data_IF_945543474690
#
_entry.id   IF_945543474690
#
_cell.length_a   1.000
_cell.length_b   1.000
_cell.length_c   1.000
_cell.angle_alpha   90.00
_cell.angle_beta   90.00
_cell.angle_gamma   90.00
#
_symmetry.space_group_name_H-M   'P 1'
#
loop_
_entity.id
_entity.type
_entity.pdbx_description
1 polymer ?
#
# COMPACT_ATOMS: atom_id res chain seq x y z
N UNK A 1 21.13 2.22 -8.48
CA UNK A 1 20.95 1.31 -7.23
C UNK A 1 20.88 2.64 -6.49
N UNK A 2 22.47 3.13 -6.36
CA UNK A 2 21.79 4.59 -5.23
C UNK A 2 21.25 5.32 -4.89
N UNK A 3 20.10 5.90 -5.94
CA UNK A 3 19.19 6.47 -5.85
C UNK A 3 18.02 5.34 -4.77
N UNK A 4 17.95 3.96 -5.24
CA UNK A 4 16.57 3.45 -4.84
C UNK A 4 16.96 3.29 -3.12
N UNK A 5 17.98 2.68 -3.08
CA UNK A 5 18.73 2.48 -1.72
C UNK A 5 18.84 3.45 -0.86
N UNK A 6 19.20 4.70 -1.06
CA UNK A 6 19.46 5.73 -0.20
C UNK A 6 18.38 6.74 -0.02
N UNK A 7 17.11 6.91 -1.04
CA UNK A 7 16.24 7.43 -1.27
C UNK A 7 15.01 6.54 -1.07
N UNK A 8 14.73 5.92 -2.31
CA UNK A 8 13.39 5.65 -2.33
C UNK A 8 12.91 4.49 -1.47
N UNK A 9 13.61 3.66 -0.99
CA UNK A 9 13.52 2.32 -0.57
C UNK A 9 13.11 2.99 1.38
N UNK A 10 13.84 4.30 1.96
CA UNK A 10 14.06 4.81 3.01
C UNK A 10 12.67 5.57 3.07
N UNK A 11 12.35 6.11 2.06
CA UNK A 11 10.86 6.64 1.67
C UNK A 11 9.66 5.93 1.82
N UNK A 12 9.89 5.06 1.08
CA UNK A 12 8.46 3.99 0.99
C UNK A 12 8.56 3.20 2.82
N UNK A 13 9.28 3.21 3.08
CA UNK A 13 9.66 2.81 4.75
C UNK A 13 8.94 3.97 5.67
N UNK A 14 9.20 4.72 5.44
CA UNK A 14 8.55 6.05 6.38
C UNK A 14 6.73 6.47 5.99
N UNK A 15 6.49 6.22 4.89
CA UNK A 15 5.23 6.52 4.41
C UNK A 15 4.65 4.72 4.65
N UNK A 16 5.49 3.83 4.49
CA UNK A 16 4.90 1.98 5.01
C UNK A 16 4.19 2.81 7.02
N UNK A 17 5.57 2.99 7.33
CA UNK A 17 5.31 3.86 9.06
C UNK A 17 4.15 4.71 9.58
N UNK A 18 4.27 5.54 8.58
CA UNK A 18 3.51 6.36 8.82
C UNK A 18 1.61 5.96 8.73
N UNK A 19 1.48 5.33 7.76
CA UNK A 19 0.33 4.46 7.45
C UNK A 19 0.20 3.79 8.11
N UNK A 20 0.75 2.77 9.47
CA UNK A 20 0.79 1.75 9.96
C UNK A 20 0.37 2.28 11.08
N UNK A 21 0.49 3.35 11.54
CA UNK A 21 0.59 4.56 12.81
C UNK A 21 -0.59 4.94 12.65
N UNK A 22 -1.11 5.84 11.47
CA UNK A 22 -2.22 6.25 10.83
C UNK A 22 -3.49 5.16 11.34
N UNK A 23 -3.53 3.78 10.75
CA UNK A 23 -4.18 2.71 10.95
C UNK A 23 -4.36 2.16 12.50
N UNK A 24 -3.36 1.88 13.23
CA UNK A 24 -3.21 1.98 14.54
C UNK A 24 -3.99 2.74 15.73
N UNK A 25 -3.56 4.50 14.96
CA UNK A 25 -4.51 5.21 15.90
C UNK A 25 -5.63 5.80 15.86
N UNK A 26 -6.28 4.82 14.27
CA UNK A 26 -7.54 5.09 14.15
C UNK A 26 -8.46 4.13 14.71
N UNK A 27 -7.83 2.36 14.71
CA UNK A 27 -8.54 1.64 15.91
C UNK A 27 -8.78 1.69 16.84
N UNK A 28 -7.59 2.69 17.85
CA UNK A 28 -7.90 3.08 19.11
C UNK A 28 -8.88 4.23 18.82
N UNK A 29 -9.02 4.71 18.10
CA UNK A 29 -9.74 6.17 17.92
C UNK A 29 -10.15 6.44 16.72
N UNK A 30 -11.49 5.91 15.88
CA UNK A 30 -12.23 6.01 14.79
C UNK A 30 -12.21 7.66 14.83
N UNK A 31 -12.46 7.99 15.33
CA UNK A 31 -12.53 9.66 14.75
C UNK A 31 -11.37 9.92 13.84
N UNK A 32 -10.27 9.58 13.99
CA UNK A 32 -8.59 9.75 13.39
C UNK A 32 -8.95 9.07 11.84
N UNK A 33 -10.22 8.96 11.39
CA UNK A 33 -10.31 8.22 10.34
C UNK A 33 -9.44 9.18 9.16
N UNK A 34 -9.49 10.33 9.23
CA UNK A 34 -9.39 11.13 8.51
C UNK A 34 -8.10 11.38 7.87
N UNK A 35 -7.07 10.92 9.26
CA UNK A 35 -5.61 10.33 8.84
C UNK A 35 -5.60 9.61 7.86
N UNK A 36 -5.92 8.17 8.03
CA UNK A 36 -6.17 7.49 7.53
C UNK A 36 -6.41 7.48 5.42
N UNK A 37 -7.23 8.41 5.34
CA UNK A 37 -7.74 9.16 3.94
C UNK A 37 -6.33 9.71 3.36
N UNK A 38 -6.09 10.23 4.52
CA UNK A 38 -5.21 11.50 3.93
C UNK A 38 -3.09 10.20 3.68
N UNK A 39 -3.41 9.20 4.32
CA UNK A 39 -2.18 8.53 4.02
C UNK A 39 -2.28 7.56 3.14
N UNK A 40 -3.82 7.13 2.57
CA UNK A 40 -3.86 6.02 1.33
C UNK A 40 -3.26 6.76 0.18
N UNK A 41 -3.37 8.27 -0.37
CA UNK A 41 -2.82 8.93 -1.86
C UNK A 41 -0.97 8.63 -1.70
N UNK A 42 -0.61 8.98 -0.05
CA UNK A 42 0.36 9.43 -0.11
C UNK A 42 1.38 7.72 -0.42
N UNK A 43 0.94 7.10 0.08
CA UNK A 43 0.91 5.63 -0.10
C UNK A 43 0.94 5.37 -1.50
N UNK A 44 -0.07 5.48 -2.33
CA UNK A 44 0.31 5.16 -4.03
C UNK A 44 1.52 6.08 -4.40
N UNK A 45 1.41 7.20 -4.33
CA UNK A 45 2.57 7.90 -4.88
C UNK A 45 3.70 7.19 -4.02
N UNK A 46 4.11 6.95 -3.54
CA UNK A 46 5.30 6.29 -3.03
C UNK A 46 5.55 4.48 -3.36
N UNK A 47 4.13 3.88 -3.83
CA UNK A 47 4.49 2.92 -4.63
C UNK A 47 4.76 3.16 -6.18
N UNK A 48 3.99 3.93 -6.19
CA UNK A 48 4.09 4.51 -7.93
C UNK A 48 5.83 4.85 -7.62
N UNK A 49 6.02 5.84 -7.32
CA UNK A 49 7.78 6.33 -7.50
C UNK A 49 8.27 5.09 -7.33
N UNK A 50 8.28 3.99 -6.06
CA UNK A 50 9.20 2.89 -6.50
C UNK A 50 9.05 2.06 -7.55
N UNK A 51 7.57 1.45 -7.72
CA UNK A 51 7.67 1.06 -9.12
C UNK A 51 8.57 1.64 -10.38
N UNK A 52 8.07 2.81 -11.03
CA UNK A 52 8.80 3.60 -11.99
C UNK A 52 10.69 3.46 -11.57
N UNK A 53 11.15 3.91 -10.47
CA UNK A 53 12.39 3.52 -10.13
C UNK A 53 12.50 2.19 -10.31
N UNK A 54 12.16 1.29 -9.81
CA UNK A 54 12.53 -0.24 -10.03
C UNK A 54 12.42 -0.47 -11.76
N UNK A 55 11.69 -0.46 -12.48
CA UNK A 55 11.50 -0.76 -13.48
C UNK A 55 12.89 0.18 -14.38
N UNK A 56 12.59 1.09 -14.29
CA UNK A 56 14.02 2.25 -14.72
C UNK A 56 15.65 1.19 -14.64
N UNK A 57 15.57 0.53 -13.38
CA UNK A 57 16.48 0.02 -12.58
C UNK A 57 16.89 -1.12 -13.99
N UNK A 58 15.72 -2.25 -14.01
CA UNK A 58 15.76 -3.40 -14.69
C UNK A 58 16.28 -3.21 -15.99
N UNK A 59 15.55 -1.73 -16.50
CA UNK A 59 15.98 -1.50 -17.86
C UNK A 59 17.87 -0.37 -18.08
N UNK A 60 18.21 -0.38 -17.01
CA UNK A 60 19.39 -0.38 -16.78
C UNK A 60 20.70 -1.00 -17.02
N UNK A 61 20.30 -2.30 -17.33
CA UNK A 61 21.12 -3.84 -17.71
C UNK A 61 21.75 -3.94 -16.12
N UNK A 62 20.68 -4.44 -15.38
CA UNK A 62 21.10 -4.92 -13.93
C UNK A 62 20.90 -6.38 -14.31
N UNK A 63 22.12 -7.20 -13.64
CA UNK A 63 21.91 -8.94 -13.99
C UNK A 63 21.27 -9.58 -12.59
N UNK A 64 19.82 -9.20 -12.82
CA UNK A 64 18.31 -9.57 -12.00
C UNK A 64 17.36 -10.09 -12.12
N UNK A 65 17.64 -11.31 -11.21
CA UNK A 65 15.97 -11.60 -11.70
C UNK A 65 15.02 -11.19 -11.81
N UNK A 66 14.43 -11.05 -13.18
CA UNK A 66 13.67 -10.13 -13.69
C UNK A 66 12.14 -10.66 -13.25
N UNK A 67 11.73 -12.18 -13.48
CA UNK A 67 10.38 -12.34 -13.04
C UNK A 67 10.21 -12.51 -11.44
N UNK A 68 11.51 -12.92 -10.75
CA UNK A 68 11.00 -12.23 -9.62
C UNK A 68 10.71 -11.02 -9.01
N UNK A 69 11.36 -9.99 -9.37
CA UNK A 69 11.67 -8.62 -9.31
C UNK A 69 10.15 -7.85 -9.70
N UNK A 70 9.79 -8.67 -10.68
CA UNK A 70 8.37 -8.22 -11.51
C UNK A 70 7.35 -8.88 -10.70
N UNK A 71 7.59 -9.89 -10.37
CA UNK A 71 6.01 -10.68 -9.32
C UNK A 71 6.41 -9.73 -8.35
N UNK A 72 7.14 -9.23 -7.22
CA UNK A 72 7.27 -8.45 -6.03
C UNK A 72 6.67 -6.94 -6.65
N UNK A 73 7.11 -6.64 -7.81
CA UNK A 73 6.94 -5.26 -8.17
C UNK A 73 4.72 -4.97 -8.23
N UNK A 74 4.43 -6.13 -9.11
CA UNK A 74 3.30 -6.76 -9.37
C UNK A 74 2.60 -6.75 -8.16
N UNK A 75 3.01 -7.30 -7.16
CA UNK A 75 2.52 -7.85 -5.83
C UNK A 75 1.75 -6.29 -4.93
N UNK A 76 3.44 -5.42 -4.84
CA UNK A 76 3.30 -4.44 -4.07
C UNK A 76 2.11 -3.43 -4.83
N UNK A 77 1.83 -3.03 -6.06
CA UNK A 77 0.41 -2.42 -7.20
C UNK A 77 -0.84 -3.67 -6.28
N UNK A 78 -1.09 -4.55 -6.53
CA UNK A 78 -2.01 -4.89 -6.24
C UNK A 78 -2.48 -4.82 -5.05
N UNK A 79 -1.24 -4.88 -3.66
CA UNK A 79 -1.83 -4.79 -2.52
C UNK A 79 -2.66 -3.20 -1.91
N UNK A 80 -2.45 -2.06 -3.16
CA UNK A 80 -2.77 -0.75 -3.30
C UNK A 80 -4.49 -0.86 -3.01
N UNK A 81 -4.85 -2.17 -3.80
CA UNK A 81 -6.33 -1.95 -4.33
C UNK A 81 -7.48 -2.40 -2.70
N UNK A 82 -6.42 -2.65 -2.14
CA UNK A 82 -6.85 -2.80 -0.12
C UNK A 82 -7.40 -1.78 0.13
N UNK A 83 -6.86 -0.56 0.07
CA UNK A 83 -6.61 0.63 0.90
C UNK A 83 -8.42 1.30 0.49
N UNK A 84 -8.67 2.04 1.11
CA UNK A 84 -10.06 2.07 1.27
C UNK A 84 -11.21 1.41 0.98
N UNK A 85 -11.04 0.00 1.04
CA UNK A 85 -11.71 -1.36 0.87
C UNK A 85 -13.19 -0.54 1.78
N UNK A 86 -13.30 -0.22 2.98
CA UNK A 86 -14.26 0.15 3.65
C UNK A 86 -15.35 0.79 2.50
N UNK A 87 -14.82 1.36 1.63
CA UNK A 87 -16.01 2.22 0.49
C UNK A 87 -16.98 1.20 0.12
N UNK A 88 -16.71 0.06 -0.16
CA UNK A 88 -17.87 -1.09 -0.10
C UNK A 88 -18.83 -1.59 0.34
N UNK A 89 -18.83 -0.64 1.77
CA UNK A 89 -19.68 -0.93 2.43
C UNK A 89 -20.92 -0.07 2.91
N UNK A 90 -20.55 1.38 2.15
CA UNK A 90 -21.22 2.58 2.14
C UNK A 90 -22.42 2.12 1.88
N UNK A 91 -23.38 2.79 2.37
CA UNK A 91 -24.74 3.39 1.57
C UNK A 91 -24.85 3.67 -0.06
N UNK A 92 -24.15 4.20 -0.59
CA UNK A 92 -23.85 4.33 -1.68
C UNK A 92 -23.71 3.60 -2.38
N UNK A 93 -22.37 2.25 -2.26
CA UNK A 93 -21.90 1.19 -2.86
C UNK A 93 -23.36 0.15 -2.68
N UNK A 94 -23.82 0.31 -2.03
CA UNK A 94 -24.70 -0.65 -1.56
C UNK A 94 -26.42 -0.28 -2.63
N UNK A 95 -26.71 0.84 -2.79
CA UNK A 95 -27.47 1.41 -3.50
C UNK A 95 -27.10 1.50 -4.89
N UNK A 96 -25.96 1.14 -5.57
CA UNK A 96 -25.25 0.83 -7.01
C UNK A 96 -25.43 -0.82 -7.56
N UNK A 97 -25.78 -1.25 -6.48
CA UNK A 97 -25.34 -2.55 -6.36
C UNK A 97 -26.83 -3.20 -6.30
N UNK A 98 -27.65 -4.32 -7.14
CA UNK A 98 -29.09 -5.21 -7.37
C UNK A 98 -28.74 -6.09 -6.45
N UNK A 99 -27.93 -6.94 -5.54
CA UNK A 99 -27.97 -7.39 -4.42
C UNK A 99 -29.03 -6.60 -2.70
N UNK A 100 -30.49 -6.95 -2.83
CA UNK A 100 -31.11 -6.19 -1.52
C UNK A 100 -30.51 -6.91 0.03
N UNK A 101 -29.47 -7.85 -0.55
CA UNK A 101 -29.00 -8.08 0.96
C UNK A 101 -28.07 -7.57 1.26
N UNK A 102 -27.07 -6.56 0.69
CA UNK A 102 -25.73 -6.80 0.73
C UNK A 102 -25.76 -5.68 1.96
N UNK A 103 -24.86 -5.87 3.00
CA UNK A 103 -24.39 -5.08 4.39
C UNK A 103 -24.06 -4.53 4.12
N UNK A 104 -24.62 -2.91 5.12
CA UNK A 104 -24.33 -1.74 4.84
C UNK A 104 -23.75 -0.88 6.61
N UNK A 105 -22.34 -0.82 6.03
CA UNK A 105 -21.55 -0.82 7.13
C UNK A 105 -21.78 0.72 8.07
N UNK A 106 -21.70 0.57 9.30
CA UNK A 106 -21.64 2.02 9.64
C UNK A 106 -20.24 2.96 9.85
N UNK A 107 -20.36 4.40 9.66
CA UNK A 107 -19.18 4.94 9.71
C UNK A 107 -18.23 4.13 10.43
N UNK A 108 -18.20 4.31 11.70
CA UNK A 108 -17.68 3.62 12.82
C UNK A 108 -16.58 2.16 12.26
N UNK A 109 -17.65 1.41 11.79
CA UNK A 109 -17.38 0.03 10.73
C UNK A 109 -16.42 0.08 9.83
N UNK A 110 -16.76 1.13 8.80
CA UNK A 110 -15.78 1.66 7.89
C UNK A 110 -14.49 1.92 8.00
N UNK A 111 -14.50 2.78 9.34
CA UNK A 111 -13.47 3.41 9.95
C UNK A 111 -12.03 2.14 10.34
N UNK A 112 -13.13 1.25 10.64
CA UNK A 112 -12.17 0.14 11.66
C UNK A 112 -11.91 -0.65 10.39
N UNK A 113 -12.54 -1.26 9.26
CA UNK A 113 -12.21 -1.48 8.20
C UNK A 113 -11.34 -1.22 7.06
N UNK A 114 -10.93 0.39 7.47
CA UNK A 114 -9.70 0.74 6.68
C UNK A 114 -8.74 0.92 7.35
N UNK A 115 -8.80 1.11 8.60
CA UNK A 115 -7.90 1.29 9.36
C UNK A 115 -6.85 -0.53 9.57
N UNK A 116 -7.91 -1.24 9.77
CA UNK A 116 -7.31 -2.81 9.80
C UNK A 116 -6.28 -3.42 8.11
N UNK A 117 -6.97 -2.82 7.08
CA UNK A 117 -6.38 -2.70 5.71
C UNK A 117 -5.23 -1.85 5.71
N UNK A 118 -4.82 -0.56 6.38
CA UNK A 118 -3.93 0.17 6.34
C UNK A 118 -2.99 -0.58 6.93
N UNK A 119 -2.97 -0.96 8.05
CA UNK A 119 -1.65 -1.84 8.86
C UNK A 119 -0.99 -2.51 8.05
N UNK A 120 -2.39 -3.62 7.63
CA UNK A 120 -2.26 -4.81 6.69
C UNK A 120 -1.34 -4.51 5.62
N UNK A 121 -1.36 -3.67 4.67
CA UNK A 121 -0.92 -3.59 3.68
C UNK A 121 0.53 -2.26 3.30
N UNK A 122 0.12 -1.63 4.84
CA UNK A 122 1.86 -0.85 5.25
C UNK A 122 2.70 -2.36 5.46
N UNK A 123 2.32 -3.35 6.69
CA UNK A 123 3.29 -4.21 6.62
C UNK A 123 3.13 -4.89 5.46
N UNK A 124 2.82 -5.51 4.13
CA UNK A 124 2.75 -5.99 3.07
C UNK A 124 3.94 -5.30 2.24
N UNK A 125 3.69 -3.70 2.19
CA UNK A 125 4.51 -3.28 1.08
C UNK A 125 5.72 -3.18 1.61
N UNK A 126 6.07 -2.98 2.79
CA UNK A 126 7.47 -2.62 3.27
C UNK A 126 8.07 -4.49 3.59
N UNK A 127 7.61 -5.17 3.43
CA UNK A 127 8.11 -6.63 3.68
C UNK A 127 8.81 -6.57 1.56
N UNK A 128 7.59 -6.08 0.76
CA UNK A 128 7.90 -6.58 -0.29
C UNK A 128 8.67 -5.63 -1.41
N UNK A 129 8.72 -4.25 -0.31
CA UNK A 129 9.88 -3.70 -0.71
C UNK A 129 11.24 -3.86 -0.20
N UNK A 130 11.59 -4.57 0.98
CA UNK A 130 12.39 -5.08 1.65
C UNK A 130 12.93 -5.98 0.43
N UNK A 131 12.16 -7.19 -0.05
CA UNK A 131 12.46 -8.39 -1.14
C UNK A 131 12.82 -7.66 -2.46
N UNK A 132 12.45 -6.48 -2.30
CA UNK A 132 12.95 -5.84 -4.01
C UNK A 132 14.32 -5.23 -3.89
N UNK A 133 14.61 -5.13 -2.55
CA UNK A 133 15.98 -4.26 -2.43
C UNK A 133 16.82 -5.35 -2.72
N UNK A 134 16.75 -6.42 -1.46
CA UNK A 134 17.84 -7.81 -1.44
C UNK A 134 17.83 -8.38 -2.91
N UNK A 135 16.72 -8.45 -3.45
CA UNK A 135 16.76 -8.63 -5.55
C UNK A 135 18.10 -7.96 -5.67
N UNK A 136 17.61 -6.85 -5.67
CA UNK A 136 18.66 -5.75 -6.68
C UNK A 136 20.07 -5.31 -6.05
N UNK A 137 20.07 -6.11 -4.53
CA UNK A 137 21.56 -5.70 -4.04
C UNK A 137 22.35 -7.09 -4.59
N UNK A 138 21.67 -8.45 -4.95
CA UNK A 138 21.93 -9.61 -5.53
C UNK A 138 22.81 -9.04 -6.70
N UNK A 139 21.91 -8.45 -7.29
CA UNK A 139 22.53 -8.35 -8.94
C UNK A 139 23.25 -7.35 -9.48
N UNK A 140 23.52 -6.98 -8.07
CA UNK A 140 24.62 -5.30 -8.63
C UNK A 140 25.81 -5.82 -8.41
#
# INVERSE_FOLDING_TARGET
>A
MAVYTGVVFPLVLVVCAALALAGAATLAFPRLHRAVQWAVPVTIGAVALQAVTVIVLLFSGADVDLILTLGYLIASVALLALLGIGRLGTPEAAAADPDPNRPVLSPVQIARVDAASALIVAVAIAVVSWRILVILESGA
#
